data_IF_543579812680
#
_entry.id   IF_543579812680
#
_cell.length_a   1.000
_cell.length_b   1.000
_cell.length_c   1.000
_cell.angle_alpha   90.00
_cell.angle_beta   90.00
_cell.angle_gamma   90.00
#
_symmetry.space_group_name_H-M   'P 1'
#
loop_
_entity.id
_entity.type
_entity.pdbx_description
1 polymer ?
#
# COMPACT_ATOMS: atom_id res chain seq x y z
N UNK A 1 6.38 -10.00 29.20
CA UNK A 1 5.61 -9.83 28.31
C UNK A 1 5.38 -8.25 27.39
N UNK A 2 6.14 -8.39 26.21
CA UNK A 2 5.91 -7.29 25.32
C UNK A 2 4.78 -6.89 25.09
N UNK A 3 4.24 -5.88 25.46
CA UNK A 3 3.20 -5.24 25.15
C UNK A 3 3.56 -4.95 23.37
N UNK A 4 2.92 -5.63 22.71
CA UNK A 4 2.50 -5.26 21.12
C UNK A 4 2.56 -3.44 21.13
N UNK A 5 3.76 -2.84 20.63
CA UNK A 5 2.61 -1.38 20.09
C UNK A 5 1.46 -2.12 19.74
N UNK A 6 0.59 -1.39 20.22
CA UNK A 6 -1.00 -0.92 20.42
C UNK A 6 -1.19 -1.20 18.61
N UNK A 7 -1.96 -1.23 17.69
CA UNK A 7 -2.28 -1.01 16.35
C UNK A 7 -1.89 0.16 15.92
N UNK A 8 -1.89 1.04 16.63
CA UNK A 8 -1.58 2.80 16.70
C UNK A 8 -0.07 2.59 16.52
N UNK A 9 0.40 1.89 15.82
CA UNK A 9 2.01 1.89 15.45
C UNK A 9 1.91 3.33 14.03
N UNK A 10 1.66 4.41 14.14
CA UNK A 10 1.05 5.91 13.21
C UNK A 10 1.49 5.65 12.36
N UNK A 11 2.62 5.15 11.89
CA UNK A 11 3.64 5.36 10.73
C UNK A 11 3.80 4.46 9.77
N UNK A 12 3.07 3.31 9.77
CA UNK A 12 3.85 1.98 8.46
C UNK A 12 1.87 1.96 7.64
N UNK A 13 0.80 1.39 8.39
CA UNK A 13 -0.16 1.29 8.16
C UNK A 13 -1.18 2.47 7.70
N UNK A 14 -1.51 3.27 7.90
CA UNK A 14 -1.48 5.02 7.02
C UNK A 14 -1.25 4.52 5.58
N UNK A 15 -0.09 4.57 5.49
CA UNK A 15 0.10 4.85 3.95
C UNK A 15 0.25 3.59 2.96
N UNK A 16 -0.10 2.08 3.53
CA UNK A 16 0.29 1.16 2.93
C UNK A 16 -0.85 0.18 3.42
N UNK A 17 -2.41 0.40 3.70
CA UNK A 17 -3.43 -0.45 4.18
C UNK A 17 -3.83 -1.78 3.79
N UNK A 18 -2.34 -2.73 3.90
CA UNK A 18 -2.64 -4.20 3.38
C UNK A 18 -3.07 -5.29 3.98
N UNK A 19 -3.57 -4.89 5.19
CA UNK A 19 -4.38 -5.67 6.17
C UNK A 19 -5.58 -5.17 6.32
N UNK A 20 -6.06 -6.17 6.76
CA UNK A 20 -7.80 -5.83 7.21
C UNK A 20 -7.45 -6.43 8.85
N UNK A 21 -7.43 -4.91 9.44
CA UNK A 21 -6.69 -5.15 10.91
C UNK A 21 -7.36 -5.83 11.72
N UNK A 22 -8.82 -6.14 11.66
CA UNK A 22 -9.40 -7.26 12.62
C UNK A 22 -9.09 -8.63 12.52
N UNK A 23 -8.54 -9.19 11.01
CA UNK A 23 -8.49 -10.36 10.41
C UNK A 23 -6.75 -10.39 10.99
N UNK A 24 -5.92 -9.62 10.47
CA UNK A 24 -4.69 -9.28 10.99
C UNK A 24 -4.12 -9.59 12.85
N UNK A 25 -5.12 -9.22 13.25
CA UNK A 25 -5.41 -9.03 14.84
C UNK A 25 -5.48 -10.70 15.44
N UNK A 26 -6.23 -11.18 15.14
CA UNK A 26 -6.84 -12.83 14.75
C UNK A 26 -5.29 -13.84 14.49
N UNK A 27 -4.66 -13.39 13.33
CA UNK A 27 -3.34 -14.39 12.91
C UNK A 27 -3.01 -14.15 13.63
N UNK A 28 -2.46 -12.90 14.95
CA UNK A 28 -1.53 -12.24 15.60
C UNK A 28 -1.54 -13.42 16.55
N UNK A 29 -2.81 -13.54 17.34
CA UNK A 29 -3.42 -14.41 18.43
C UNK A 29 -3.15 -15.59 18.17
N UNK A 30 -3.47 -16.25 16.85
CA UNK A 30 -3.10 -17.47 16.45
C UNK A 30 -1.80 -17.75 16.53
N UNK A 31 -0.84 -17.04 16.16
CA UNK A 31 0.75 -17.12 16.01
C UNK A 31 0.91 -17.58 17.63
N UNK A 32 0.32 -16.61 18.53
CA UNK A 32 0.88 -16.48 20.15
C UNK A 32 0.11 -18.16 20.45
N UNK A 33 -0.70 -18.88 19.85
CA UNK A 33 -1.07 -19.76 20.84
C UNK A 33 -0.40 -21.04 19.84
N UNK A 34 0.57 -20.81 18.92
CA UNK A 34 1.14 -21.79 18.53
C UNK A 34 1.04 -22.58 17.26
N UNK A 35 0.61 -21.19 16.27
CA UNK A 35 -0.23 -21.88 15.11
C UNK A 35 1.34 -21.40 13.71
N UNK A 36 1.30 -22.90 13.59
CA UNK A 36 2.20 -23.11 12.34
C UNK A 36 2.18 -22.39 10.69
N UNK A 37 0.91 -21.85 10.92
CA UNK A 37 0.62 -21.68 8.85
C UNK A 37 1.89 -20.48 8.70
N UNK A 38 2.21 -20.75 7.19
CA UNK A 38 3.33 -20.20 6.88
C UNK A 38 3.04 -18.46 6.64
N UNK A 39 2.20 -18.33 6.13
CA UNK A 39 1.63 -16.74 6.19
C UNK A 39 1.50 -16.22 7.41
N UNK A 40 0.79 -16.58 8.68
CA UNK A 40 0.26 -15.73 9.90
C UNK A 40 1.77 -15.54 10.33
N UNK A 41 3.04 -16.39 10.44
CA UNK A 41 4.01 -16.27 10.92
C UNK A 41 5.08 -15.16 10.32
N UNK A 42 5.10 -15.43 8.88
CA UNK A 42 5.90 -14.86 7.76
C UNK A 42 5.21 -12.95 8.33
N UNK A 43 3.95 -13.02 7.97
CA UNK A 43 3.23 -11.78 8.06
C UNK A 43 3.92 -11.08 9.50
N UNK A 44 3.68 -11.51 10.85
CA UNK A 44 3.88 -11.06 12.42
C UNK A 44 5.33 -10.47 11.86
N UNK A 45 6.03 -11.26 12.13
CA UNK A 45 7.23 -11.07 12.05
C UNK A 45 7.72 -9.90 11.15
N UNK A 46 7.58 -9.86 9.54
CA UNK A 46 7.40 -8.85 8.89
C UNK A 46 7.22 -7.78 9.40
N UNK A 47 6.00 -7.19 9.72
CA UNK A 47 5.15 -6.08 10.35
C UNK A 47 6.21 -6.19 12.14
N UNK A 48 6.70 -6.85 12.43
CA UNK A 48 7.63 -6.20 13.84
C UNK A 48 8.81 -5.75 12.92
N UNK A 49 9.76 -6.20 12.30
CA UNK A 49 10.69 -6.02 11.47
C UNK A 49 10.70 -4.68 10.92
N UNK A 50 9.11 -4.30 10.23
CA UNK A 50 9.37 -3.18 9.61
C UNK A 50 8.87 -2.11 10.77
N UNK A 51 8.06 -2.48 12.05
CA UNK A 51 7.83 -1.07 13.12
C UNK A 51 9.58 -0.67 13.66
N UNK A 52 10.04 -1.50 13.97
CA UNK A 52 11.74 -1.60 14.80
C UNK A 52 12.35 -0.97 13.71
N UNK A 53 12.32 -0.87 12.16
CA UNK A 53 13.36 -0.36 11.49
C UNK A 53 12.63 1.09 11.72
N UNK A 54 11.59 1.66 12.07
CA UNK A 54 10.88 2.90 11.86
C UNK A 54 11.11 3.56 13.39
N UNK A 55 11.42 2.46 14.68
CA UNK A 55 11.07 3.52 15.83
C UNK A 55 12.59 4.08 15.87
N UNK A 56 13.57 3.31 15.87
CA UNK A 56 15.39 4.04 16.30
C UNK A 56 16.14 2.91 15.29
N UNK A 57 16.87 3.63 15.06
CA UNK A 57 18.39 3.26 14.59
C UNK A 57 19.08 2.25 15.34
N UNK A 58 19.05 2.01 16.64
CA UNK A 58 19.25 1.64 17.79
C UNK A 58 18.79 -0.26 17.45
N UNK A 59 17.17 0.02 17.40
CA UNK A 59 16.75 -1.61 16.92
C UNK A 59 16.64 -2.20 15.32
N UNK A 60 18.09 -1.27 14.84
CA UNK A 60 18.33 -2.50 13.37
C UNK A 60 18.66 -3.51 13.29
N UNK A 61 19.40 -4.50 14.02
CA UNK A 61 19.61 -5.13 14.16
C UNK A 61 18.58 -6.60 14.56
N UNK A 62 17.84 -6.31 15.36
CA UNK A 62 16.99 -6.47 16.02
C UNK A 62 15.29 -7.21 14.90
N UNK A 63 15.73 -5.43 14.11
CA UNK A 63 14.72 -5.39 13.20
C UNK A 63 15.20 -6.63 11.85
N UNK A 64 16.35 -7.05 11.47
CA UNK A 64 16.98 -7.60 10.54
C UNK A 64 16.74 -9.23 10.98
N UNK A 65 16.90 -9.26 12.45
CA UNK A 65 16.80 -10.41 13.08
C UNK A 65 15.21 -10.83 12.88
N UNK A 66 14.31 -10.28 12.85
CA UNK A 66 13.12 -10.95 12.75
C UNK A 66 13.10 -11.00 10.87
N UNK A 67 13.65 -9.92 10.28
CA UNK A 67 13.09 -9.96 9.10
C UNK A 67 13.75 -11.52 8.51
N UNK A 68 14.95 -11.44 8.90
CA UNK A 68 15.41 -13.32 8.81
C UNK A 68 14.63 -14.16 8.80
N UNK A 69 14.27 -13.65 10.49
CA UNK A 69 13.11 -15.39 10.45
C UNK A 69 11.62 -15.67 9.99
N UNK A 70 11.48 -14.24 9.83
CA UNK A 70 10.16 -14.35 8.59
C UNK A 70 10.61 -14.85 6.86
N UNK A 71 11.61 -14.77 6.60
CA UNK A 71 12.52 -15.30 5.29
C UNK A 71 12.17 -16.85 5.48
N UNK A 72 11.98 -17.63 6.58
CA UNK A 72 12.37 -18.80 6.70
C UNK A 72 10.67 -19.48 6.48
N UNK A 73 10.00 -18.84 6.40
CA UNK A 73 8.34 -19.25 6.23
C UNK A 73 8.15 -18.62 4.75
N UNK A 74 8.94 -17.60 4.19
CA UNK A 74 8.43 -16.90 2.73
C UNK A 74 8.00 -18.13 1.78
N UNK A 75 8.84 -18.79 1.37
CA UNK A 75 8.54 -20.05 0.00
C UNK A 75 7.16 -20.38 0.24
N UNK A 76 7.18 -21.07 1.60
CA UNK A 76 5.36 -21.32 1.67
C UNK A 76 4.24 -20.56 2.04
N UNK A 77 4.32 -19.42 2.72
CA UNK A 77 3.36 -18.22 2.48
C UNK A 77 3.34 -17.58 0.92
N UNK A 78 4.55 -17.60 0.39
CA UNK A 78 4.16 -17.00 -1.22
C UNK A 78 3.42 -18.53 -2.26
N UNK A 79 3.43 -19.80 -1.91
CA UNK A 79 3.37 -20.24 -2.66
C UNK A 79 2.24 -20.65 -3.12
N UNK A 80 0.45 -20.22 -2.48
CA UNK A 80 -0.44 -19.99 -3.06
C UNK A 80 -0.84 -18.83 -4.10
N UNK A 81 -0.18 -17.72 -4.32
CA UNK A 81 -0.26 -16.85 -5.56
C UNK A 81 -1.65 -16.29 -5.59
N UNK A 82 -1.81 -16.04 -4.76
CA UNK A 82 -3.21 -14.91 -4.04
C UNK A 82 -2.99 -13.84 -3.25
N UNK A 83 -4.43 -13.37 -3.17
CA UNK A 83 -3.74 -11.84 -2.50
C UNK A 83 -3.08 -12.17 -0.85
N UNK A 84 -3.07 -13.34 -0.28
CA UNK A 84 -2.10 -13.28 0.76
C UNK A 84 -0.84 -13.58 0.06
N UNK A 85 -0.10 -13.62 -0.33
CA UNK A 85 1.03 -13.86 -1.85
C UNK A 85 1.23 -12.32 -1.77
N UNK A 86 0.15 -11.96 -2.18
CA UNK A 86 0.54 -10.20 -2.73
C UNK A 86 0.75 -9.25 -1.43
N UNK A 87 0.54 -9.50 -0.10
CA UNK A 87 0.63 -9.24 1.28
C UNK A 87 1.75 -9.20 1.77
N UNK A 88 2.85 -10.51 0.95
CA UNK A 88 3.70 -10.93 1.31
C UNK A 88 5.02 -10.12 0.99
N UNK A 89 4.44 -10.06 -0.75
CA UNK A 89 5.45 -8.73 -1.94
C UNK A 89 5.63 -7.73 -1.18
N UNK A 90 4.19 -7.11 -1.00
CA UNK A 90 4.29 -5.80 -0.24
C UNK A 90 4.78 -5.48 1.08
N UNK A 91 5.01 -6.63 1.46
CA UNK A 91 5.59 -6.33 2.90
C UNK A 91 7.07 -6.57 3.13
N UNK A 92 7.54 -7.17 1.90
CA UNK A 92 9.11 -7.35 1.53
C UNK A 92 9.26 -6.25 0.80
N UNK A 93 8.71 -5.70 0.06
CA UNK A 93 9.07 -3.84 -0.17
C UNK A 93 8.85 -3.26 0.85
N UNK A 94 8.31 -2.92 1.69
CA UNK A 94 7.99 -2.31 2.22
C UNK A 94 8.78 -2.38 3.56
N UNK A 95 9.54 -3.24 3.76
CA UNK A 95 10.80 -3.39 4.40
C UNK A 95 12.24 -2.94 3.47
N UNK A 96 12.11 -3.51 2.54
CA UNK A 96 13.21 -3.10 1.45
C UNK A 96 13.30 -1.65 1.17
N UNK A 97 12.20 -1.24 1.25
CA UNK A 97 12.11 0.40 1.06
C UNK A 97 12.92 1.03 2.32
N UNK A 98 12.96 0.49 3.68
CA UNK A 98 13.35 1.54 4.62
C UNK A 98 15.08 0.43 4.60
N UNK A 99 15.56 -0.28 4.14
CA UNK A 99 16.58 -1.01 4.30
C UNK A 99 17.08 -1.12 2.90
N UNK A 100 17.24 -0.24 1.62
CA UNK A 100 17.66 -0.66 0.38
C UNK A 100 18.61 -1.14 0.05
N UNK A 101 19.71 -1.22 1.14
CA UNK A 101 20.91 -2.39 0.82
C UNK A 101 20.83 -4.10 0.92
N UNK A 102 19.60 -4.84 1.62
CA UNK A 102 19.61 -6.21 2.25
C UNK A 102 18.42 -6.21 0.68
N UNK A 103 17.65 -5.95 0.00
CA UNK A 103 16.94 -6.05 -1.00
C UNK A 103 16.91 -5.58 -2.09
N UNK A 104 17.03 -6.02 -3.53
CA UNK A 104 16.75 -5.20 -4.76
C UNK A 104 15.12 -4.88 -4.61
N UNK A 105 14.90 -3.42 -3.85
CA UNK A 105 13.67 -3.77 -4.10
C UNK A 105 12.40 -3.36 -5.50
N UNK A 106 13.29 -2.48 -6.71
CA UNK A 106 12.95 -2.74 -7.84
C UNK A 106 12.41 -3.96 -8.31
N UNK A 107 13.17 -5.42 -7.80
CA UNK A 107 12.35 -6.41 -8.50
C UNK A 107 11.31 -6.88 -7.98
N UNK A 108 11.44 -6.60 -6.43
CA UNK A 108 10.42 -7.43 -5.43
C UNK A 108 9.36 -6.88 -5.94
N UNK A 109 8.87 -4.97 -6.01
CA UNK A 109 7.96 -4.09 -6.89
C UNK A 109 7.56 -5.09 -7.98
N UNK A 110 8.30 -5.23 -8.17
CA UNK A 110 7.87 -5.64 -10.14
C UNK A 110 7.63 -6.98 -10.36
N UNK A 111 7.69 -8.17 -9.36
CA UNK A 111 7.53 -9.64 -8.93
C UNK A 111 5.33 -9.07 -8.06
N UNK A 112 5.70 -8.38 -7.33
CA UNK A 112 4.66 -7.86 -6.76
C UNK A 112 3.30 -7.62 -8.05
N UNK A 113 3.79 -6.57 -8.41
CA UNK A 113 3.01 -5.62 -10.18
C UNK A 113 2.85 -7.29 -10.84
N UNK A 114 3.68 -8.01 -11.13
CA UNK A 114 2.94 -9.13 -12.45
C UNK A 114 1.88 -9.58 -11.47
N UNK A 115 2.21 -10.22 -10.34
CA UNK A 115 1.34 -10.92 -9.17
C UNK A 115 -0.17 -10.47 -9.42
N UNK A 116 -0.33 -9.03 -8.95
CA UNK A 116 -1.18 -8.12 -9.23
C UNK A 116 -2.12 -7.92 -10.55
N UNK A 117 -1.42 -8.19 -11.82
CA UNK A 117 -1.81 -8.09 -12.75
C UNK A 117 -2.55 -9.26 -13.57
N UNK A 118 -1.60 -10.32 -12.93
CA UNK A 118 -2.00 -11.80 -13.02
C UNK A 118 -3.38 -12.20 -12.03
N UNK A 119 -3.78 -11.60 -10.76
CA UNK A 119 -4.99 -11.95 -10.68
C UNK A 119 -5.76 -10.69 -10.99
N UNK A 120 -6.08 -10.32 -12.00
CA UNK A 120 -6.71 -9.30 -12.56
C UNK A 120 -6.75 -7.66 -11.76
N UNK A 121 -6.33 -7.53 -10.62
CA UNK A 121 -6.36 -6.75 -9.43
C UNK A 121 -6.71 -4.81 -10.25
N UNK A 122 -6.03 -4.86 -11.61
CA UNK A 122 -5.57 -3.66 -12.02
C UNK A 122 -6.99 -3.72 -13.07
N UNK A 123 -8.19 -4.22 -12.91
CA UNK A 123 -9.30 -3.32 -13.22
C UNK A 123 -10.46 -3.85 -12.05
N UNK A 124 -11.08 -3.05 -12.11
CA UNK A 124 -12.13 -2.47 -11.55
C UNK A 124 -13.71 -3.79 -11.85
N UNK A 125 -13.92 -4.65 -12.62
CA UNK A 125 -14.68 -5.70 -13.22
C UNK A 125 -14.26 -6.53 -12.84
N UNK A 126 -12.94 -6.97 -12.73
CA UNK A 126 -12.13 -8.06 -11.88
C UNK A 126 -11.99 -8.05 -10.35
N UNK A 127 -12.04 -7.24 -9.96
CA UNK A 127 -12.05 -6.77 -8.49
C UNK A 127 -13.39 -6.95 -8.31
N UNK A 128 -14.47 -6.91 -8.55
CA UNK A 128 -15.77 -6.70 -8.09
C UNK A 128 -16.27 -8.40 -8.13
N UNK A 129 -15.54 -9.36 -9.12
CA UNK A 129 -16.24 -10.44 -9.47
C UNK A 129 -15.36 -11.62 -8.66
N UNK A 130 -16.15 -12.07 -7.77
CA UNK A 130 -15.82 -13.35 -6.57
C UNK A 130 -15.78 -15.03 -7.40
N UNK A 131 -15.53 -16.19 -6.85
CA UNK A 131 -15.34 -17.51 -7.85
C UNK A 131 -16.30 -17.52 -8.34
N UNK A 132 -16.74 -18.49 -9.72
CA UNK A 132 -17.90 -18.72 -10.64
C UNK A 132 -18.55 -17.78 -11.15
N UNK A 133 -18.32 -15.89 -11.35
CA UNK A 133 -18.61 -14.56 -11.61
C UNK A 133 -19.81 -14.19 -11.10
N UNK A 134 -19.73 -15.08 -9.40
CA UNK A 134 -20.44 -14.00 -8.15
C UNK A 134 -20.45 -12.55 -8.11
N UNK A 135 -20.92 -11.47 -7.28
CA UNK A 135 -19.81 -10.63 -6.76
C UNK A 135 -19.37 -11.26 -5.70
N UNK A 136 -18.30 -10.34 -5.61
CA UNK A 136 -16.92 -10.63 -4.52
C UNK A 136 -18.00 -10.33 -3.52
N UNK A 137 -17.51 -10.41 -2.51
CA UNK A 137 -17.66 -10.04 -0.67
C UNK A 137 -17.05 -9.03 -0.71
N UNK A 138 -17.81 -7.86 0.16
CA UNK A 138 -17.18 -6.96 0.54
C UNK A 138 -15.59 -6.38 0.90
N UNK A 139 -15.43 -7.40 1.70
CA UNK A 139 -14.10 -7.03 2.26
C UNK A 139 -12.68 -7.63 1.35
N UNK A 140 -13.36 -8.78 0.57
CA UNK A 140 -12.53 -8.90 -0.68
C UNK A 140 -12.37 -8.14 -1.16
N UNK A 141 -13.11 -7.22 -1.97
CA UNK A 141 -13.27 -6.19 -2.61
C UNK A 141 -12.37 -5.12 -2.29
N UNK A 142 -12.81 -4.55 -1.55
CA UNK A 142 -12.19 -3.60 -0.48
C UNK A 142 -10.25 -4.14 -0.38
N UNK A 143 -10.19 -5.24 0.27
CA UNK A 143 -8.46 -5.78 0.16
C UNK A 143 -7.77 -5.78 -1.06
N UNK A 144 -8.61 -6.20 -2.34
CA UNK A 144 -8.00 -5.94 -3.69
C UNK A 144 -7.72 -4.84 -3.91
N UNK A 145 -8.68 -3.75 -3.52
CA UNK A 145 -8.47 -2.37 -4.15
C UNK A 145 -7.22 -1.92 -3.43
N UNK A 146 -7.66 -1.96 -1.96
CA UNK A 146 -6.24 -1.07 -1.00
C UNK A 146 -4.36 -2.15 -2.01
N UNK A 147 -4.12 -3.55 -1.65
CA UNK A 147 -3.55 -4.12 -2.43
C UNK A 147 -2.73 -3.49 -3.59
N UNK A 148 -3.74 -2.99 -4.65
CA UNK A 148 -3.92 -2.34 -6.18
C UNK A 148 -3.10 -1.08 -5.92
N UNK A 149 -3.63 -0.41 -4.92
CA UNK A 149 -2.95 1.32 -4.83
C UNK A 149 -1.87 1.49 -4.15
N UNK A 150 -1.62 0.52 -3.26
CA UNK A 150 -0.56 0.08 -2.33
C UNK A 150 0.47 -0.14 -3.33
N UNK A 151 0.66 -1.16 -3.62
CA UNK A 151 2.00 -1.53 -5.41
C UNK A 151 2.01 -0.73 -5.98
N UNK A 152 0.76 -0.02 -6.87
CA UNK A 152 0.88 0.79 -7.96
C UNK A 152 1.40 2.17 -6.82
N UNK A 153 1.55 2.86 -5.91
CA UNK A 153 2.20 3.43 -5.50
C UNK A 153 3.93 3.44 -4.70
N UNK A 154 4.25 1.79 -4.74
CA UNK A 154 5.48 1.41 -4.42
C UNK A 154 5.78 1.71 -5.21
N UNK A 155 5.52 1.13 -6.69
CA UNK A 155 6.40 1.43 -7.82
C UNK A 155 5.94 2.76 -8.59
N UNK A 156 5.41 3.66 -8.80
CA UNK A 156 5.73 4.32 -9.14
C UNK A 156 6.27 5.38 -7.95
N UNK A 157 6.12 5.70 -7.20
CA UNK A 157 7.09 6.42 -6.05
C UNK A 157 8.95 5.87 -6.57
N UNK A 158 9.38 4.93 -6.45
CA UNK A 158 10.08 4.40 -6.52
C UNK A 158 11.01 4.24 -8.09
N UNK A 159 10.16 3.87 -8.87
CA UNK A 159 10.62 4.76 -10.97
C UNK A 159 10.75 6.04 -10.90
N UNK A 160 9.57 6.69 -10.28
CA UNK A 160 10.31 8.43 -9.61
C UNK A 160 11.55 8.74 -9.63
N UNK A 161 11.98 7.94 -7.96
CA UNK A 161 13.28 8.06 -7.48
C UNK A 161 14.33 7.78 -8.06
N UNK A 162 14.06 6.39 -8.85
CA UNK A 162 15.18 5.98 -9.58
C UNK A 162 15.73 5.98 -11.01
N UNK A 163 14.45 6.92 -11.56
CA UNK A 163 14.52 7.57 -13.19
C UNK A 163 14.47 6.65 -14.01
N UNK A 164 13.79 5.69 -13.60
CA UNK A 164 13.53 4.25 -13.97
C UNK A 164 11.80 3.56 -14.84
N UNK A 165 11.44 2.77 -15.56
CA UNK A 165 9.98 3.10 -15.75
C UNK A 165 9.58 2.10 -14.46
N UNK A 166 8.31 2.60 -14.42
CA UNK A 166 7.25 1.82 -13.62
C UNK A 166 6.61 0.85 -14.69
N UNK A 167 6.65 0.00 -13.38
CA UNK A 167 6.36 -1.73 -14.24
C UNK A 167 4.32 -1.56 -14.27
N UNK A 168 3.95 -0.86 -14.05
CA UNK A 168 2.89 -0.34 -14.15
C UNK A 168 2.24 0.47 -15.28
N UNK A 169 3.64 0.98 -16.43
CA UNK A 169 3.41 1.74 -17.25
C UNK A 169 2.36 1.57 -18.41
N UNK A 170 2.31 0.81 -18.81
CA UNK A 170 1.22 0.48 -19.38
C UNK A 170 -0.33 0.54 -19.01
N UNK A 171 -0.30 0.52 -17.69
CA UNK A 171 -1.63 0.89 -17.31
C UNK A 171 -2.01 2.59 -17.11
N UNK A 172 -1.21 2.67 -17.29
CA UNK A 172 -1.14 4.52 -17.02
C UNK A 172 -2.27 5.55 -17.71
N UNK A 173 -2.93 5.20 -18.69
CA UNK A 173 -4.14 5.80 -19.46
C UNK A 173 -5.65 5.63 -19.28
N UNK A 174 -5.78 4.45 -18.48
CA UNK A 174 -7.25 4.49 -17.70
C UNK A 174 -6.83 3.50 -16.54
N UNK A 175 -6.50 3.96 -15.59
CA UNK A 175 -7.30 3.41 -14.17
C UNK A 175 -8.45 3.39 -13.54
N UNK A 176 -9.14 2.55 -14.12
CA UNK A 176 -10.58 2.65 -13.74
C UNK A 176 -10.84 1.81 -11.81
N UNK A 177 -9.87 1.33 -11.68
CA UNK A 177 -9.97 0.91 -10.20
C UNK A 177 -9.87 1.86 -8.90
N UNK A 178 -11.46 1.57 -8.45
CA UNK A 178 -12.28 2.39 -7.56
C UNK A 178 -11.39 2.58 -6.13
N UNK A 179 -11.36 3.63 -5.62
CA UNK A 179 -10.71 3.77 -3.88
C UNK A 179 -11.44 2.55 -2.71
N UNK A 180 -10.42 2.43 -2.22
CA UNK A 180 -10.78 1.45 -0.64
C UNK A 180 -11.98 2.33 -0.07
N UNK A 181 -12.86 1.24 0.81
CA UNK A 181 -14.03 2.24 1.67
C UNK A 181 -13.04 2.93 2.86
N UNK A 182 -13.89 4.36 3.52
CA UNK A 182 -13.24 4.84 4.01
C UNK A 182 -14.04 4.45 5.67
N UNK A 183 -14.73 3.48 5.66
CA UNK A 183 -15.13 3.38 7.18
C UNK A 183 -13.67 2.79 7.24
N UNK A 184 -13.82 2.72 8.51
CA UNK A 184 -12.96 1.62 9.75
C UNK A 184 -13.31 0.25 9.41
N UNK A 185 -11.81 -0.73 9.03
CA UNK A 185 -12.07 -2.37 9.38
C UNK A 185 -12.75 -3.38 9.70
N UNK A 186 -13.76 -2.56 11.28
CA UNK A 186 -14.49 -3.07 11.93
C UNK A 186 -15.78 -3.68 11.36
N UNK A 187 -15.86 -2.01 10.61
CA UNK A 187 -17.09 -2.31 10.11
C UNK A 187 -17.36 -2.82 8.57
N UNK A 188 -16.40 -2.81 7.84
CA UNK A 188 -15.93 -3.79 6.62
C UNK A 188 -15.78 -5.73 6.77
N UNK A 189 -16.84 -6.24 6.49
CA UNK A 189 -16.93 -7.65 6.49
C UNK A 189 -17.02 -8.49 5.51
N UNK A 190 -16.98 -9.55 5.62
CA UNK A 190 -17.26 -10.49 4.41
C UNK A 190 -18.64 -10.75 4.01
N UNK A 191 -19.93 -10.65 5.13
CA UNK A 191 -21.53 -10.52 4.94
C UNK A 191 -21.91 -9.11 4.31
N UNK A 192 -21.23 -7.88 4.67
CA UNK A 192 -21.88 -6.76 4.38
C UNK A 192 -20.80 -6.15 4.74
N UNK A 193 -21.06 -4.27 4.64
CA UNK A 193 -20.84 -3.42 5.19
C UNK A 193 -22.06 -2.88 6.34
N UNK A 194 -21.23 -2.67 7.41
CA UNK A 194 -21.72 -1.96 8.55
C UNK A 194 -21.59 -0.54 8.42
N UNK A 195 -22.87 0.12 8.86
CA UNK A 195 -22.77 1.84 8.88
C UNK A 195 -21.66 2.49 9.89
N UNK A 196 -20.45 2.99 9.52
CA UNK A 196 -19.31 3.91 10.41
C UNK A 196 -19.88 5.33 10.38
N UNK A 197 -19.86 5.42 11.81
CA UNK A 197 -19.74 6.97 12.17
C UNK A 197 -19.27 8.01 11.37
N UNK A 198 -17.68 7.65 11.45
CA UNK A 198 -16.86 8.52 11.07
C UNK A 198 -15.92 7.84 9.74
N UNK A 199 -15.44 8.63 8.48
CA UNK A 199 -14.37 7.95 8.25
C UNK A 199 -13.13 7.73 8.80
N UNK A 200 -12.28 6.38 8.76
CA UNK A 200 -11.11 6.39 8.52
C UNK A 200 -10.44 7.29 8.57
N UNK A 201 -9.53 7.72 9.81
CA UNK A 201 -8.68 9.18 9.75
C UNK A 201 -7.40 7.82 8.67
N UNK A 202 -6.58 6.71 9.12
CA UNK A 202 -6.02 6.46 8.78
C UNK A 202 -6.00 5.88 6.82
N UNK A 203 -6.88 5.68 6.55
CA UNK A 203 -7.39 5.28 4.87
C UNK A 203 -7.84 6.31 4.29
N UNK A 204 -8.08 7.13 4.82
CA UNK A 204 -7.79 8.64 4.13
C UNK A 204 -6.47 9.53 4.13
N UNK A 205 -5.86 9.15 5.40
CA UNK A 205 -4.51 9.27 5.09
C UNK A 205 -3.80 8.20 3.41
N UNK A 206 -3.95 6.98 3.55
CA UNK A 206 -3.86 6.70 2.88
C UNK A 206 -4.04 6.73 1.21
N UNK A 207 -5.47 7.11 0.85
CA UNK A 207 -5.81 7.96 -0.24
C UNK A 207 -5.59 9.19 -0.57
N UNK A 208 -5.04 10.12 -0.03
CA UNK A 208 -4.65 11.38 -0.11
C UNK A 208 -3.19 11.35 -0.93
N UNK A 209 -2.22 10.38 -0.24
CA UNK A 209 -0.78 10.01 -0.22
C UNK A 209 -0.93 9.39 -1.74
N UNK A 210 -1.98 8.02 -2.29
CA UNK A 210 -2.07 7.48 -3.19
C UNK A 210 -2.57 8.87 -4.55
N UNK A 211 -3.43 9.67 -4.43
CA UNK A 211 -3.65 10.93 -5.26
C UNK A 211 -2.53 11.91 -5.39
N UNK A 212 -1.71 12.14 -4.51
CA UNK A 212 -0.20 12.69 -4.49
C UNK A 212 0.86 12.23 -5.70
N UNK A 213 0.49 10.73 -5.65
CA UNK A 213 1.64 9.74 -6.80
C UNK A 213 0.98 10.06 -7.88
N UNK A 214 -0.54 10.42 -7.92
CA UNK A 214 -1.23 10.66 -9.50
C UNK A 214 -0.83 11.52 -10.15
N UNK A 215 -0.61 12.69 -9.07
CA UNK A 215 -0.44 14.28 -9.97
C UNK A 215 1.04 14.20 -10.05
N UNK A 216 2.04 13.45 -9.34
CA UNK A 216 3.87 12.89 -9.33
C UNK A 216 3.67 12.51 -10.97
N UNK A 217 3.06 11.52 -11.38
CA UNK A 217 3.31 10.71 -12.21
C UNK A 217 2.35 11.64 -13.63
N UNK A 218 1.37 12.12 -13.81
CA UNK A 218 1.05 13.80 -14.57
C UNK A 218 1.75 14.30 -14.46
N UNK A 219 2.59 14.82 -13.80
CA UNK A 219 3.64 16.02 -13.63
C UNK A 219 4.96 15.10 -14.55
N UNK A 220 5.47 13.89 -14.16
CA UNK A 220 6.75 13.13 -14.85
C UNK A 220 6.43 12.82 -16.29
N UNK A 221 4.95 12.94 -16.54
CA UNK A 221 4.63 12.35 -18.12
C UNK A 221 4.77 13.73 -19.33
N UNK A 222 4.37 14.66 -19.13
CA UNK A 222 4.32 15.74 -19.62
C UNK A 222 5.64 16.83 -19.37
N UNK A 223 6.47 16.86 -18.15
CA UNK A 223 7.66 17.57 -18.45
C UNK A 223 8.68 16.20 -18.65
N UNK A 224 8.57 15.16 -18.60
CA UNK A 224 10.11 14.36 -19.05
C UNK A 224 10.11 12.52 -19.22
N UNK A 225 8.93 12.70 -20.05
CA UNK A 225 8.81 11.64 -20.53
C UNK A 225 8.83 12.18 -22.68
N UNK A 226 9.59 12.04 -22.84
CA UNK A 226 10.40 12.50 -24.44
C UNK A 226 9.08 12.29 -25.73
N UNK A 227 8.31 11.37 -25.40
CA UNK A 227 7.20 10.91 -26.35
C UNK A 227 6.19 11.32 -26.48
N UNK A 228 5.74 12.57 -25.36
CA UNK A 228 4.73 13.13 -25.63
C UNK A 228 4.60 14.92 -25.68
N UNK A 229 3.65 15.66 -26.23
CA UNK A 229 3.99 17.14 -26.37
C UNK A 229 4.24 17.83 -24.86
N UNK A 230 5.91 18.68 -24.73
CA UNK A 230 6.13 18.75 -23.76
C UNK A 230 4.95 20.62 -23.77
N UNK A 231 4.70 21.21 -22.20
CA UNK A 231 4.61 22.17 -22.72
C UNK A 231 5.37 23.46 -23.37
N UNK A 232 4.61 24.04 -23.86
CA UNK A 232 5.46 25.07 -25.52
C UNK A 232 6.39 26.23 -24.59
N UNK A 233 5.82 26.83 -23.84
CA UNK A 233 6.81 27.96 -22.72
C UNK A 233 5.58 28.01 -21.10
N UNK A 234 6.40 28.50 -20.59
CA UNK A 234 5.76 29.15 -18.88
C UNK A 234 4.66 29.68 -19.12
N UNK A 235 3.61 29.40 -19.98
CA UNK A 235 2.59 30.60 -20.15
C UNK A 235 1.18 29.32 -20.56
N UNK A 236 1.39 28.07 -20.73
CA UNK A 236 1.31 27.01 -21.25
C UNK A 236 -0.35 26.71 -20.31
N UNK A 237 -1.27 26.54 -20.72
CA UNK A 237 -2.65 26.44 -19.83
C UNK A 237 -2.49 25.14 -18.85
N UNK A 238 -1.80 24.21 -18.88
CA UNK A 238 -1.36 22.80 -18.51
C UNK A 238 -0.47 23.33 -16.72
N UNK A 239 -0.14 24.55 -16.69
CA UNK A 239 0.86 25.40 -15.58
C UNK A 239 -0.72 24.93 -14.84
N UNK A 240 -1.33 26.21 -14.67
CA UNK A 240 -2.33 26.79 -14.18
C UNK A 240 -3.25 25.68 -13.66
N UNK A 241 -3.34 24.65 -14.57
CA UNK A 241 -4.15 23.55 -14.12
C UNK A 241 -3.87 22.37 -13.39
N UNK A 242 -2.52 22.21 -13.50
CA UNK A 242 -1.92 21.15 -12.31
C UNK A 242 -1.68 22.31 -11.15
N UNK A 243 -1.54 23.80 -11.01
CA UNK A 243 -1.45 24.16 -9.61
C UNK A 243 -2.50 24.41 -9.36
N UNK A 244 -4.02 24.81 -10.36
CA UNK A 244 -5.20 24.66 -9.49
C UNK A 244 -5.43 22.60 -8.74
N UNK A 245 -4.92 21.62 -9.89
CA UNK A 245 -5.19 20.00 -8.92
C UNK A 245 -3.87 20.38 -7.78
N UNK A 246 -3.09 20.85 -7.81
CA UNK A 246 -2.13 20.70 -6.43
C UNK A 246 -2.85 21.09 -5.15
N UNK A 247 -3.35 22.43 -5.80
CA UNK A 247 -4.19 23.16 -4.70
C UNK A 247 -5.15 22.29 -3.97
N UNK A 248 -5.96 22.09 -4.71
CA UNK A 248 -6.85 21.24 -4.50
C UNK A 248 -6.86 20.10 -3.86
N UNK A 249 -5.84 19.48 -4.17
CA UNK A 249 -5.14 18.36 -3.13
C UNK A 249 -4.81 18.55 -1.86
N UNK A 250 -3.90 19.51 -1.67
CA UNK A 250 -3.36 20.45 -0.68
C UNK A 250 -4.75 21.14 0.47
N UNK A 251 -5.82 21.34 -0.26
CA UNK A 251 -6.60 21.81 0.72
C UNK A 251 -7.79 20.78 0.92
N UNK A 252 -7.71 19.55 0.74
CA UNK A 252 -8.12 18.14 0.84
C UNK A 252 -7.12 17.53 2.07
N UNK A 253 -6.13 18.20 2.93
CA UNK A 253 -5.42 17.28 3.31
C UNK A 253 -6.38 17.05 4.58
N UNK A 254 -6.07 15.36 4.97
CA UNK A 254 -6.81 15.24 6.50
C UNK A 254 -5.80 15.63 7.82
N UNK A 255 -6.85 16.51 8.50
CA UNK A 255 -6.45 17.53 9.66
C UNK A 255 -6.50 16.62 10.41
N UNK A 256 -5.57 16.15 11.40
CA UNK A 256 -5.59 15.62 12.68
C UNK A 256 -5.88 16.92 14.05
N UNK A 257 -6.80 16.19 14.45
CA UNK A 257 -7.10 16.92 16.20
C UNK A 257 -5.67 17.39 16.59
N UNK A 258 -5.51 17.88 17.30
CA UNK A 258 -4.62 19.11 18.05
C UNK A 258 -3.59 19.15 17.10
N UNK A 259 -3.72 19.90 15.98
CA UNK A 259 -2.39 20.17 15.20
C UNK A 259 -0.86 19.99 14.62
N UNK A 260 -1.06 18.77 14.98
CA UNK A 260 -0.21 17.93 14.34
C UNK A 260 -0.63 17.19 13.18
N UNK A 261 -1.32 18.14 11.98
CA UNK A 261 -1.31 17.51 10.74
C UNK A 261 -0.05 16.68 9.76
N UNK A 262 -0.44 16.29 8.64
CA UNK A 262 0.69 15.45 7.69
C UNK A 262 1.04 17.03 7.72
N UNK A 263 1.28 18.38 8.17
CA UNK A 263 2.14 19.03 7.73
C UNK A 263 3.16 19.53 8.23
N UNK A 264 3.64 18.54 9.18
CA UNK A 264 4.87 18.38 9.89
C UNK A 264 5.42 16.44 9.10
N UNK A 265 5.12 15.97 8.22
CA UNK A 265 5.69 14.43 7.95
C UNK A 265 6.29 14.89 6.60
N UNK A 266 6.51 16.08 5.83
CA UNK A 266 6.41 16.36 4.46
C UNK A 266 7.23 17.56 4.92
#
# INVERSE_FOLDING_TARGET
MLSLPAADSPLVHPMYPIFHEPTFLQDVEDVYNGSTDAYQNYCLRMVIAISLQRMDTQYAGLADSYYLAALKYFQSAVKPMNLKTLQCFALVAGYSLLTPTRTAVYYVIGIGVRLCQALGLHEEKTISLGPGGRPADPLEVDMRRRLFWSLLTMDYGLAHSLGRPAHFATLQEHIDVGWMDLADDVYITREGMRPAPQASLKKWIAIHFYKMRLLQLEIRRKLYQKKRSEPKDDQDPWFSEMQTKMIAWRDTSPEMDGGSGLNKVW
#
